data_IF_941763868355
#
_entry.id   IF_941763868355
#
_cell.length_a   1.000
_cell.length_b   1.000
_cell.length_c   1.000
_cell.angle_alpha   90.00
_cell.angle_beta   90.00
_cell.angle_gamma   90.00
#
_symmetry.space_group_name_H-M   'P 1'
#
loop_
_entity.id
_entity.type
_entity.pdbx_description
1 polymer ?
#
# COMPACT_ATOMS: atom_id res chain seq x y z
N UNK A 1 -44.76 -12.83 -22.29
CA UNK A 1 -43.68 -11.60 -21.95
C UNK A 1 -43.20 -12.02 -20.60
N UNK A 2 -43.38 -13.01 -19.62
CA UNK A 2 -42.79 -13.22 -18.47
C UNK A 2 -41.14 -13.72 -18.16
N UNK A 3 -41.14 -14.61 -19.48
CA UNK A 3 -39.54 -15.41 -19.78
C UNK A 3 -38.76 -14.61 -20.03
N UNK A 4 -39.16 -13.89 -20.90
CA UNK A 4 -38.01 -12.83 -21.11
C UNK A 4 -37.25 -11.47 -20.05
N UNK A 5 -38.38 -11.24 -19.09
CA UNK A 5 -38.20 -10.40 -18.14
C UNK A 5 -37.36 -11.33 -16.92
N UNK A 6 -37.39 -12.69 -16.69
CA UNK A 6 -36.55 -13.89 -15.81
C UNK A 6 -35.20 -13.53 -16.49
N UNK A 7 -35.28 -13.99 -18.07
CA UNK A 7 -34.34 -13.90 -18.17
C UNK A 7 -33.24 -12.92 -18.58
N UNK A 8 -33.66 -11.74 -18.53
CA UNK A 8 -33.08 -10.36 -18.45
C UNK A 8 -32.45 -10.29 -17.13
N UNK A 9 -33.46 -10.70 -15.96
CA UNK A 9 -33.26 -10.52 -14.42
C UNK A 9 -32.25 -11.78 -14.23
N UNK A 10 -31.57 -12.74 -14.98
CA UNK A 10 -30.73 -13.88 -14.35
C UNK A 10 -29.58 -13.04 -14.90
N UNK A 11 -29.51 -12.91 -16.17
CA UNK A 11 -28.14 -12.63 -16.51
C UNK A 11 -27.79 -10.94 -15.88
N UNK A 12 -28.33 -10.34 -14.85
CA UNK A 12 -28.39 -9.35 -14.44
C UNK A 12 -27.27 -9.38 -13.06
N UNK A 13 -28.30 -10.61 -12.57
CA UNK A 13 -27.73 -10.82 -11.58
C UNK A 13 -26.34 -11.59 -11.57
N UNK A 14 -26.11 -12.74 -12.50
CA UNK A 14 -24.86 -13.04 -12.78
C UNK A 14 -23.93 -12.57 -12.92
N UNK A 15 -24.81 -11.25 -13.52
CA UNK A 15 -23.04 -10.30 -14.03
C UNK A 15 -22.68 -9.31 -12.64
N UNK A 16 -23.86 -8.89 -11.37
CA UNK A 16 -23.78 -8.54 -10.49
C UNK A 16 -23.00 -9.50 -9.65
N UNK A 17 -22.98 -11.07 -9.25
CA UNK A 17 -22.46 -11.72 -8.58
C UNK A 17 -20.75 -11.90 -9.01
N UNK A 18 -20.61 -11.64 -10.20
CA UNK A 18 -19.44 -11.83 -10.87
C UNK A 18 -18.36 -10.93 -10.18
N UNK A 19 -19.21 -9.51 -10.67
CA UNK A 19 -18.24 -8.04 -10.09
C UNK A 19 -17.96 -8.26 -9.08
N UNK A 20 -18.94 -8.78 -8.25
CA UNK A 20 -18.94 -8.88 -6.45
C UNK A 20 -17.71 -10.23 -6.14
N UNK A 21 -17.88 -10.68 -6.82
CA UNK A 21 -16.23 -12.09 -6.82
C UNK A 21 -15.04 -11.07 -6.90
N UNK A 22 -15.05 -10.83 -8.02
CA UNK A 22 -13.77 -10.04 -8.37
C UNK A 22 -13.41 -8.94 -7.36
N UNK A 23 -14.52 -8.25 -6.99
CA UNK A 23 -14.21 -7.19 -6.10
C UNK A 23 -13.52 -7.58 -4.11
N UNK A 24 -14.18 -8.76 -4.05
CA UNK A 24 -13.82 -9.85 -3.14
C UNK A 24 -12.33 -10.06 -2.90
N UNK A 25 -12.69 -10.70 -4.29
CA UNK A 25 -11.04 -11.40 -4.57
C UNK A 25 -9.74 -10.19 -4.40
N UNK A 26 -10.12 -8.87 -5.15
CA UNK A 26 -8.89 -8.23 -4.67
C UNK A 26 -9.12 -7.41 -3.01
N UNK A 27 -9.71 -7.26 -2.43
CA UNK A 27 -10.14 -7.55 -1.43
C UNK A 27 -8.76 -8.20 -0.11
N UNK A 28 -8.95 -9.15 -0.82
CA UNK A 28 -8.44 -10.66 -0.20
C UNK A 28 -6.89 -10.43 -0.84
N UNK A 29 -6.67 -10.32 -1.59
CA UNK A 29 -4.94 -9.29 -2.09
C UNK A 29 -4.56 -8.62 -1.14
N UNK A 30 -5.32 -7.24 -0.88
CA UNK A 30 -4.54 -6.56 -0.42
C UNK A 30 -4.92 -6.71 0.98
N UNK A 31 -5.73 -7.52 1.75
CA UNK A 31 -5.27 -8.22 3.20
C UNK A 31 -3.97 -9.51 3.49
N UNK A 32 -3.75 -10.08 2.63
CA UNK A 32 -3.27 -11.02 2.13
C UNK A 32 -1.16 -10.25 2.13
N UNK A 33 -1.12 -9.44 2.23
CA UNK A 33 -0.26 -8.66 1.78
C UNK A 33 0.87 -8.65 3.65
N UNK A 34 1.58 -9.12 3.58
CA UNK A 34 2.26 -9.91 4.80
C UNK A 34 3.86 -9.35 4.43
N UNK A 35 4.90 -9.75 5.56
CA UNK A 35 6.22 -9.16 5.84
C UNK A 35 7.06 -9.96 4.65
N UNK A 36 6.92 -10.83 3.78
CA UNK A 36 7.93 -11.27 3.18
C UNK A 36 8.11 -10.73 1.57
N UNK A 37 7.33 -10.14 1.06
CA UNK A 37 7.65 -9.25 0.21
C UNK A 37 6.79 -7.80 0.28
N UNK A 38 7.14 -7.46 1.22
CA UNK A 38 6.34 -5.98 1.32
C UNK A 38 6.77 -4.93 1.15
N UNK A 39 7.75 -4.86 0.50
CA UNK A 39 8.30 -3.83 0.28
C UNK A 39 7.86 -3.17 -1.73
N UNK A 40 7.92 -4.68 -2.23
CA UNK A 40 7.32 -4.32 -3.70
C UNK A 40 6.09 -4.35 -3.40
N UNK A 41 5.03 -5.05 -2.43
CA UNK A 41 3.62 -5.16 -3.09
C UNK A 41 3.15 -3.77 -2.35
N UNK A 42 3.52 -3.20 -1.21
CA UNK A 42 3.31 -1.76 -0.41
C UNK A 42 3.48 -0.62 -1.77
N UNK A 43 4.19 -0.64 -2.41
CA UNK A 43 4.63 -0.02 -3.35
C UNK A 43 3.70 -0.02 -4.78
N UNK A 44 3.70 -1.15 -4.91
CA UNK A 44 2.43 -1.12 -5.67
C UNK A 44 1.20 -1.14 -5.56
N UNK A 45 0.33 -0.95 -4.72
CA UNK A 45 -0.50 -0.79 -3.69
C UNK A 45 -0.62 1.19 -4.10
N UNK A 46 0.39 1.27 -3.43
CA UNK A 46 0.69 2.65 -3.34
C UNK A 46 0.68 3.29 -4.57
N UNK A 47 1.27 2.89 -5.99
CA UNK A 47 1.06 3.36 -7.24
C UNK A 47 -0.18 3.40 -7.89
N UNK A 48 -1.09 1.96 -7.25
CA UNK A 48 -2.11 1.86 -7.61
C UNK A 48 -3.27 3.02 -7.51
N UNK A 49 -3.19 3.44 -5.73
CA UNK A 49 -4.11 4.73 -5.40
C UNK A 49 -3.28 5.67 -6.04
N UNK A 50 -2.43 6.42 -6.14
CA UNK A 50 -2.21 7.09 -7.30
C UNK A 50 -2.54 7.32 -8.00
N UNK A 51 -2.80 6.15 -9.19
CA UNK A 51 -3.40 6.20 -10.79
C UNK A 51 -5.12 6.24 -10.03
N UNK A 52 -5.69 5.71 -8.83
CA UNK A 52 -7.42 5.65 -8.93
C UNK A 52 -7.05 7.46 -8.43
N UNK A 53 -6.40 7.97 -8.28
CA UNK A 53 -7.17 9.53 -7.91
C UNK A 53 -6.14 11.02 -8.93
N UNK A 54 -6.16 9.94 -10.39
CA UNK A 54 -5.69 11.00 -10.94
C UNK A 54 -4.20 10.83 -11.89
N UNK A 55 -3.47 10.25 -11.38
CA UNK A 55 -2.30 10.65 -11.27
C UNK A 55 -0.85 11.09 -11.29
N UNK A 56 0.22 11.68 -11.67
CA UNK A 56 0.78 12.44 -11.27
C UNK A 56 2.03 12.68 -9.96
N UNK A 57 1.48 13.68 -9.33
CA UNK A 57 2.41 13.62 -7.74
C UNK A 57 1.52 13.12 -6.69
N UNK A 58 0.07 12.46 -7.39
CA UNK A 58 -0.64 11.59 -5.95
C UNK A 58 0.17 10.58 -5.37
N UNK A 59 0.75 9.83 -6.44
CA UNK A 59 1.97 8.15 -5.80
C UNK A 59 2.44 9.05 -4.61
N UNK A 60 3.47 10.60 -4.77
CA UNK A 60 4.49 11.03 -3.68
C UNK A 60 3.91 11.71 -3.02
N UNK A 61 2.48 12.15 -2.82
CA UNK A 61 1.56 12.73 -1.69
C UNK A 61 1.04 11.68 -0.84
N UNK A 62 0.56 10.28 -1.21
CA UNK A 62 0.09 9.35 -0.45
C UNK A 62 1.31 8.71 0.00
N UNK A 63 2.36 8.72 -0.55
CA UNK A 63 3.67 8.07 0.32
C UNK A 63 4.21 8.95 1.37
N UNK A 64 3.89 10.22 1.32
CA UNK A 64 4.13 11.13 2.80
C UNK A 64 2.83 11.07 3.85
N UNK A 65 1.74 10.97 3.20
CA UNK A 65 1.27 10.65 4.19
C UNK A 65 0.63 9.41 4.70
N UNK A 66 1.21 8.33 4.38
CA UNK A 66 1.82 7.08 4.85
C UNK A 66 3.06 7.31 6.04
N UNK A 67 3.92 8.08 5.56
CA UNK A 67 5.26 8.30 6.64
C UNK A 67 4.38 8.84 7.69
N UNK A 68 3.72 10.34 7.60
CA UNK A 68 3.54 11.13 8.65
C UNK A 68 2.51 9.97 9.53
N UNK A 69 1.43 8.90 9.12
CA UNK A 69 0.50 8.40 9.56
C UNK A 69 1.40 7.40 10.67
N UNK A 70 2.34 6.86 10.18
CA UNK A 70 3.58 5.80 10.79
C UNK A 70 3.97 6.52 11.99
N UNK A 71 4.65 7.50 11.48
CA UNK A 71 4.98 8.83 12.79
C UNK A 71 4.09 9.04 13.88
N UNK A 72 2.70 8.87 13.73
CA UNK A 72 1.75 9.40 14.53
C UNK A 72 1.51 7.64 15.22
N UNK A 73 1.52 7.35 14.69
CA UNK A 73 0.86 5.34 15.21
C UNK A 73 1.74 5.11 15.88
N UNK A 74 3.03 5.15 15.45
CA UNK A 74 4.02 4.58 16.43
C UNK A 74 5.09 5.40 17.15
N UNK A 75 4.23 6.98 17.48
CA UNK A 75 5.13 7.94 18.15
C UNK A 75 6.36 7.96 17.91
N UNK A 76 6.78 7.80 16.61
CA UNK A 76 8.63 8.09 16.18
C UNK A 76 8.51 9.10 14.88
N UNK A 77 10.11 9.04 15.22
CA UNK A 77 10.31 9.93 14.20
C UNK A 77 11.06 9.56 12.80
N UNK A 78 10.60 8.79 12.11
CA UNK A 78 11.10 8.34 10.65
C UNK A 78 12.63 9.48 10.30
N UNK A 79 12.39 10.71 9.89
CA UNK A 79 13.75 11.24 9.32
C UNK A 79 14.69 11.22 10.63
N UNK A 80 15.07 11.40 11.91
CA UNK A 80 15.54 10.90 12.60
C UNK A 80 16.04 9.81 12.51
N UNK A 81 15.47 8.94 12.92
CA UNK A 81 15.64 7.33 12.99
C UNK A 81 16.44 6.96 11.30
N UNK A 82 16.24 7.76 10.28
CA UNK A 82 17.25 7.48 9.41
C UNK A 82 18.50 8.20 9.28
N UNK A 83 18.31 9.23 9.79
CA UNK A 83 19.27 10.40 10.15
C UNK A 83 20.77 9.33 10.65
N UNK A 84 19.93 8.47 11.69
CA UNK A 84 20.72 7.88 12.75
C UNK A 84 21.12 6.45 12.25
N UNK A 85 20.46 6.14 11.16
CA UNK A 85 20.53 4.78 10.52
C UNK A 85 22.17 5.09 9.76
N UNK A 86 22.38 6.17 8.60
CA UNK A 86 23.03 6.61 7.99
C UNK A 86 24.44 6.55 8.70
N UNK A 87 24.43 7.63 9.95
CA UNK A 87 25.61 7.95 11.08
C UNK A 87 26.17 6.48 11.21
N UNK A 88 24.94 5.60 11.98
CA UNK A 88 25.96 4.28 12.41
C UNK A 88 26.69 3.29 11.01
N UNK A 89 25.85 3.62 9.52
CA UNK A 89 26.55 3.06 8.86
C UNK A 89 27.73 3.86 8.09
N UNK A 90 27.31 4.60 8.56
CA UNK A 90 29.19 5.59 8.29
C UNK A 90 30.16 5.17 9.53
N UNK A 91 30.14 5.16 10.51
CA UNK A 91 30.91 4.78 11.67
C UNK A 91 31.07 3.26 11.49
N UNK A 92 30.26 2.01 10.95
CA UNK A 92 30.88 0.94 10.42
C UNK A 92 31.33 0.89 9.33
N UNK A 93 32.00 1.95 8.39
CA UNK A 93 32.24 1.81 7.37
C UNK A 93 31.97 1.60 6.11
N UNK A 94 30.56 1.54 5.78
CA UNK A 94 29.98 1.79 5.08
C UNK A 94 29.94 2.99 3.35
N UNK A 95 29.80 2.63 2.36
CA UNK A 95 30.31 3.61 1.16
C UNK A 95 29.46 4.61 0.78
N UNK A 96 29.79 6.00 1.12
CA UNK A 96 28.83 7.28 0.63
C UNK A 96 27.88 6.43 -0.09
N UNK A 97 28.12 6.03 -1.14
CA UNK A 97 26.82 5.46 -1.88
C UNK A 97 25.98 4.59 -1.20
N UNK A 98 26.45 4.03 -0.36
CA UNK A 98 24.93 2.89 0.25
C UNK A 98 24.51 3.66 0.81
N UNK A 99 25.15 4.66 2.30
CA UNK A 99 24.63 5.87 2.99
C UNK A 99 23.74 6.55 2.49
N UNK A 100 23.98 6.92 1.45
CA UNK A 100 22.99 7.82 0.11
C UNK A 100 21.81 7.12 -0.49
N UNK A 101 22.01 5.68 -0.44
CA UNK A 101 20.80 5.10 -0.96
C UNK A 101 20.15 4.53 0.42
N UNK A 102 20.19 4.72 1.19
CA UNK A 102 19.24 4.29 2.60
C UNK A 102 18.23 4.69 2.56
N UNK A 103 16.95 4.63 2.56
CA UNK A 103 15.85 5.40 2.59
C UNK A 103 14.94 4.98 4.12
N UNK A 104 13.84 5.57 4.17
CA UNK A 104 13.00 5.67 5.33
C UNK A 104 12.46 4.09 5.40
N UNK A 105 12.02 3.43 3.95
CA UNK A 105 11.87 1.74 4.02
C UNK A 105 13.00 0.85 4.39
N UNK A 106 14.19 1.22 4.54
CA UNK A 106 15.30 0.45 5.22
C UNK A 106 15.25 0.85 7.11
N UNK A 107 14.81 2.17 7.41
CA UNK A 107 14.35 1.70 8.78
C UNK A 107 13.46 1.27 8.82
N UNK A 108 12.38 1.08 8.33
CA UNK A 108 10.96 0.39 8.49
C UNK A 108 11.44 -1.39 8.87
N UNK A 109 12.60 -1.65 7.30
CA UNK A 109 13.03 -2.92 7.62
C UNK A 109 13.55 -3.39 8.53
N UNK A 110 14.21 -2.73 9.49
CA UNK A 110 15.10 -2.72 10.71
C UNK A 110 14.05 -2.75 12.02
N UNK A 111 12.82 -2.36 11.78
CA UNK A 111 12.26 -2.36 13.11
C UNK A 111 11.11 -3.23 12.88
N UNK A 112 10.34 -4.37 13.47
CA UNK A 112 9.91 -5.39 13.27
C UNK A 112 8.27 -4.56 13.34
N UNK A 113 8.39 -3.47 14.89
CA UNK A 113 7.19 -2.77 14.99
C UNK A 113 6.71 -1.73 13.51
N UNK A 114 7.54 -1.05 13.45
CA UNK A 114 7.25 -0.34 12.37
C UNK A 114 6.78 -1.07 11.01
N UNK A 115 7.48 -1.82 11.01
CA UNK A 115 6.84 -2.73 9.55
C UNK A 115 5.46 -3.18 9.64
N UNK A 116 5.45 -3.63 10.82
CA UNK A 116 3.86 -4.32 11.05
C UNK A 116 2.76 -2.78 10.65
N UNK A 117 3.15 -2.11 11.78
CA UNK A 117 2.53 -0.77 11.46
C UNK A 117 2.18 0.08 10.14
N UNK A 118 3.57 -0.03 9.54
CA UNK A 118 3.75 0.77 8.16
C UNK A 118 2.57 -0.15 7.24
N UNK A 119 2.36 -1.79 7.12
CA UNK A 119 1.67 -2.46 6.31
C UNK A 119 0.19 -2.37 6.73
N UNK A 120 0.02 -2.25 7.98
CA UNK A 120 -1.48 -2.06 8.57
C UNK A 120 -2.26 -0.91 7.82
N UNK A 121 -1.14 0.51 7.69
CA UNK A 121 -1.36 1.49 7.02
C UNK A 121 -1.41 1.49 5.58
N UNK A 122 -0.60 0.65 5.40
CA UNK A 122 -0.82 0.70 3.07
C UNK A 122 -2.66 0.22 3.15
N UNK A 123 -2.40 -1.04 4.07
CA UNK A 123 -3.88 -1.46 3.51
C UNK A 123 -4.83 -0.89 3.90
N UNK A 124 -5.06 -0.40 5.16
CA UNK A 124 -6.15 0.87 4.98
C UNK A 124 -6.29 1.80 4.15
N UNK A 125 -4.94 2.58 3.52
CA UNK A 125 -4.91 3.29 2.40
C UNK A 125 -5.15 2.86 1.37
N UNK A 126 -5.39 1.19 1.06
CA UNK A 126 -5.24 0.47 -0.70
C UNK A 126 -7.00 0.76 -0.66
N UNK A 127 -7.63 0.49 1.05
CA UNK A 127 -9.52 0.06 1.35
C UNK A 127 -9.57 1.58 0.67
N UNK A 128 -9.27 2.56 1.41
CA UNK A 128 -9.80 4.15 1.09
C UNK A 128 -9.94 4.55 -0.11
N UNK A 129 -8.58 3.87 -1.03
CA UNK A 129 -8.74 4.62 -2.16
C UNK A 129 -9.30 3.20 -3.19
N UNK A 130 -9.91 2.49 -2.78
CA UNK A 130 -10.54 1.60 -3.71
C UNK A 130 -10.01 0.93 -4.66
N UNK A 131 -8.34 0.13 -4.19
CA UNK A 131 -7.83 -0.04 -5.18
C UNK A 131 -7.82 -1.50 -5.74
N UNK A 132 -9.04 -2.12 -5.29
CA UNK A 132 -9.64 -3.36 -5.92
C UNK A 132 -10.83 -3.28 -7.11
N UNK A 133 -11.11 -1.66 -7.19
CA UNK A 133 -12.27 -1.71 -7.89
C UNK A 133 -11.11 -0.91 -9.52
N UNK A 134 -10.82 -1.84 -10.24
CA UNK A 134 -11.17 -1.49 -11.06
C UNK A 134 -11.78 -1.19 -12.67
N UNK A 135 -12.62 -0.02 -11.84
CA UNK A 135 -13.82 0.66 -13.02
C UNK A 135 -12.80 1.41 -14.08
N UNK A 136 -11.88 1.25 -14.96
CA UNK A 136 -11.33 2.54 -15.68
C UNK A 136 -11.20 1.48 -17.16
#
# INVERSE_FOLDING_TARGET
QMFNGLFKSLAKQELATKNLETKVDGISDIVALNTTDWRQDSQALIRKMGTQVGGGLAYQEIGSAIYQELDRRAACNLDRRLTNLRNRMAGEGASKTKQRNTRKLDVIANDKRLLEIYLAIVKEYAVKYKVWNDEF
#
